data_IF_701810371632
#
_entry.id   IF_701810371632
#
_cell.length_a   1.000
_cell.length_b   1.000
_cell.length_c   1.000
_cell.angle_alpha   90.00
_cell.angle_beta   90.00
_cell.angle_gamma   90.00
#
_symmetry.space_group_name_H-M   'P 1'
#
loop_
_entity.id
_entity.type
_entity.pdbx_description
1 polymer ?
#
# COMPACT_ATOMS: atom_id res chain seq x y z
N UNK A 1 17.93 -19.49 21.88
CA UNK A 1 17.12 -18.20 22.49
C UNK A 1 16.79 -17.90 20.47
N UNK A 2 15.42 -17.92 21.10
CA UNK A 2 14.98 -17.64 19.71
C UNK A 2 14.61 -16.17 19.40
N UNK A 3 14.99 -15.76 18.22
CA UNK A 3 14.75 -14.61 17.54
C UNK A 3 13.82 -14.62 16.64
N UNK A 4 12.21 -13.63 17.06
CA UNK A 4 11.05 -13.68 16.07
C UNK A 4 11.59 -11.74 15.33
N UNK A 5 11.26 -12.77 13.72
CA UNK A 5 11.70 -11.14 12.94
C UNK A 5 10.01 -10.28 12.80
N UNK A 6 10.08 -9.44 13.91
CA UNK A 6 9.23 -8.26 13.39
C UNK A 6 9.23 -7.89 11.70
N UNK A 7 8.37 -8.72 11.07
CA UNK A 7 8.13 -7.79 9.35
C UNK A 7 6.78 -7.11 9.84
N UNK A 8 6.68 -6.09 9.05
CA UNK A 8 5.07 -5.73 8.36
C UNK A 8 5.18 -3.92 9.19
N UNK A 9 5.78 -3.27 8.94
CA UNK A 9 4.81 -1.69 8.68
C UNK A 9 4.65 -1.86 6.41
N UNK A 10 4.25 -2.39 5.88
CA UNK A 10 3.93 -3.15 4.61
C UNK A 10 4.48 -2.18 3.61
N UNK A 11 4.79 -0.93 3.67
CA UNK A 11 5.55 0.05 2.52
C UNK A 11 6.05 1.33 3.35
N UNK A 12 6.15 0.99 4.90
CA UNK A 12 7.23 2.00 5.64
C UNK A 12 8.53 0.76 6.62
N UNK A 13 8.65 -0.10 6.18
CA UNK A 13 9.67 -1.08 6.96
C UNK A 13 10.48 -1.84 5.69
N UNK A 14 10.81 -1.16 4.71
CA UNK A 14 11.77 -1.97 4.25
C UNK A 14 13.08 -0.94 4.56
N UNK A 15 13.66 -0.09 5.45
CA UNK A 15 14.65 0.43 5.87
C UNK A 15 15.25 -0.21 7.83
N UNK A 16 14.53 -1.08 7.95
CA UNK A 16 15.63 -1.73 9.57
C UNK A 16 15.94 -3.24 9.46
N UNK A 17 16.88 -3.07 8.81
CA UNK A 17 17.25 -4.97 8.31
C UNK A 17 18.75 -4.96 7.98
N UNK A 18 19.89 -4.54 8.31
CA UNK A 18 21.23 -4.58 7.99
C UNK A 18 21.75 -4.75 9.45
N UNK A 19 21.65 -6.24 10.03
CA UNK A 19 22.73 -6.18 11.35
C UNK A 19 24.00 -7.17 10.95
N UNK A 20 25.15 -6.83 11.20
CA UNK A 20 26.26 -7.55 10.75
C UNK A 20 27.47 -7.04 11.12
N UNK A 21 28.07 -6.84 12.49
CA UNK A 21 29.42 -6.46 12.60
C UNK A 21 29.97 -4.86 12.90
N UNK A 22 29.80 -4.99 14.61
CA UNK A 22 31.03 -3.73 14.53
C UNK A 22 32.20 -3.85 13.73
N UNK A 23 32.24 -2.66 12.99
CA UNK A 23 33.53 -2.65 13.12
C UNK A 23 33.49 -1.19 13.34
N UNK A 24 34.39 -0.47 13.75
CA UNK A 24 34.67 0.67 14.30
C UNK A 24 35.92 1.36 12.95
N UNK A 25 35.13 2.41 12.15
CA UNK A 25 35.51 2.92 11.22
C UNK A 25 35.27 4.09 11.46
N UNK A 26 36.46 4.75 12.30
CA UNK A 26 36.96 5.88 12.03
C UNK A 26 37.60 6.46 10.72
N UNK A 27 37.11 6.51 9.62
CA UNK A 27 37.43 7.18 8.47
C UNK A 27 36.96 8.25 7.75
N UNK A 28 37.89 9.40 8.42
CA UNK A 28 37.07 10.70 7.68
C UNK A 28 37.25 10.65 6.21
N UNK A 29 36.24 10.55 6.00
CA UNK A 29 35.63 10.38 3.86
C UNK A 29 34.84 11.66 3.99
N UNK A 30 35.31 12.65 3.76
CA UNK A 30 34.81 13.81 3.07
C UNK A 30 34.75 13.17 1.39
N UNK A 31 33.82 12.60 1.06
CA UNK A 31 33.13 12.51 -0.39
C UNK A 31 31.87 13.19 -0.72
N UNK A 32 31.46 14.33 -1.51
CA UNK A 32 30.67 15.24 -2.25
C UNK A 32 30.20 14.25 -3.48
N UNK A 33 30.08 12.97 -3.25
CA UNK A 33 29.53 12.20 -4.24
C UNK A 33 27.99 12.65 -4.02
N UNK A 34 27.71 13.84 -4.37
CA UNK A 34 26.39 13.98 -4.99
C UNK A 34 25.83 13.06 -6.05
N UNK A 35 25.34 11.81 -5.51
CA UNK A 35 25.11 11.24 -6.95
C UNK A 35 23.67 11.34 -7.91
N UNK A 36 24.06 12.13 -8.68
CA UNK A 36 22.79 12.85 -9.23
C UNK A 36 21.68 11.77 -9.88
N UNK A 37 20.98 11.15 -9.09
CA UNK A 37 20.06 10.91 -9.20
C UNK A 37 18.77 11.53 -9.98
N UNK A 38 18.70 11.48 -11.27
CA UNK A 38 17.01 11.83 -11.80
C UNK A 38 16.12 11.23 -11.00
N UNK A 39 14.88 11.72 -10.69
CA UNK A 39 13.76 11.32 -10.00
C UNK A 39 12.91 9.88 -11.20
N UNK A 40 12.52 9.09 -10.47
CA UNK A 40 11.91 8.35 -11.81
C UNK A 40 10.96 8.75 -12.36
N UNK A 41 10.91 8.34 -13.75
CA UNK A 41 9.20 8.61 -13.73
C UNK A 41 8.47 8.67 -13.70
N UNK A 42 7.03 9.30 -13.70
CA UNK A 42 5.76 8.76 -12.59
C UNK A 42 5.00 7.51 -13.28
N UNK A 43 4.70 7.02 -12.75
CA UNK A 43 3.97 5.76 -13.07
C UNK A 43 2.48 6.47 -14.04
N UNK A 44 1.78 6.45 -15.13
CA UNK A 44 0.52 6.78 -15.57
C UNK A 44 -0.60 5.61 -16.14
N UNK A 45 -1.81 6.27 -16.20
CA UNK A 45 -2.67 5.38 -16.56
C UNK A 45 -2.30 4.55 -17.45
N UNK A 46 -2.63 3.45 -17.99
CA UNK A 46 -2.33 2.58 -19.40
C UNK A 46 -4.13 2.97 -20.53
N UNK A 47 -4.97 3.14 -19.42
CA UNK A 47 -6.02 4.05 -20.46
C UNK A 47 -6.49 5.20 -19.41
N UNK A 48 -7.25 5.63 -20.41
CA UNK A 48 -8.22 7.25 -19.43
C UNK A 48 -9.38 6.62 -18.83
N UNK A 49 -9.30 6.92 -17.48
CA UNK A 49 -10.81 6.50 -16.98
C UNK A 49 -12.14 6.17 -17.28
N UNK A 50 -12.78 5.16 -17.24
CA UNK A 50 -14.09 5.29 -17.90
C UNK A 50 -14.99 5.51 -17.07
N UNK A 51 -15.51 6.95 -17.30
CA UNK A 51 -16.77 7.34 -16.52
C UNK A 51 -18.04 7.20 -16.40
N UNK A 52 -18.25 5.76 -16.87
CA UNK A 52 -19.36 5.03 -17.08
C UNK A 52 -19.30 3.85 -16.04
N UNK A 53 -18.07 3.22 -15.74
CA UNK A 53 -17.53 2.37 -14.97
C UNK A 53 -18.22 1.94 -13.61
N UNK A 54 -19.06 0.83 -13.79
CA UNK A 54 -19.70 0.47 -12.46
C UNK A 54 -18.75 -0.37 -11.63
N UNK A 55 -18.52 0.24 -10.30
CA UNK A 55 -18.02 -0.11 -9.16
C UNK A 55 -18.37 -1.51 -8.73
N UNK A 56 -17.92 -2.39 -8.39
CA UNK A 56 -18.39 -3.76 -7.62
C UNK A 56 -18.68 -3.45 -6.20
N UNK A 57 -17.42 -2.22 -5.47
CA UNK A 57 -17.43 -2.18 -3.77
C UNK A 57 -17.26 -0.66 -4.12
N UNK A 58 -18.20 0.02 -3.33
CA UNK A 58 -17.98 1.99 -3.39
C UNK A 58 -17.07 2.48 -2.62
N UNK A 59 -16.76 1.72 -1.37
CA UNK A 59 -15.74 2.13 -0.45
C UNK A 59 -14.03 1.32 -1.21
N UNK A 60 -13.74 0.56 -2.34
CA UNK A 60 -13.10 0.37 -3.02
C UNK A 60 -12.99 0.39 -4.60
N UNK A 61 -13.35 1.77 -5.14
CA UNK A 61 -13.86 1.05 -6.39
C UNK A 61 -12.92 0.76 -7.63
N UNK A 62 -12.25 0.80 -7.66
CA UNK A 62 -11.41 0.22 -8.77
C UNK A 62 -11.32 0.55 -9.90
N UNK A 63 -11.81 1.74 -10.10
CA UNK A 63 -11.95 2.09 -11.72
C UNK A 63 -10.88 2.18 -12.53
N UNK A 64 -10.80 1.63 -13.75
CA UNK A 64 -9.63 1.72 -14.60
C UNK A 64 -9.30 2.81 -14.89
N UNK A 65 -8.14 3.08 -15.13
CA UNK A 65 -7.50 4.72 -15.23
C UNK A 65 -7.55 5.36 -14.48
N UNK A 66 -8.15 5.51 -13.28
CA UNK A 66 -8.07 6.43 -12.08
C UNK A 66 -6.67 6.71 -11.41
N UNK A 67 -6.47 7.66 -10.91
CA UNK A 67 -5.24 7.98 -10.30
C UNK A 67 -6.15 8.44 -8.90
N UNK A 68 -4.70 7.93 -7.79
CA UNK A 68 -5.16 8.79 -6.14
C UNK A 68 -3.40 9.10 -5.91
N UNK A 69 -3.40 10.14 -5.46
CA UNK A 69 -1.74 10.53 -5.12
C UNK A 69 -1.97 10.92 -3.58
N UNK A 70 -0.90 10.61 -2.37
CA UNK A 70 -1.46 10.94 -1.24
C UNK A 70 0.41 11.40 -0.89
N UNK A 71 0.41 12.26 -0.19
CA UNK A 71 1.45 12.71 0.61
C UNK A 71 1.52 12.00 1.92
N UNK A 72 2.67 11.01 2.30
CA UNK A 72 2.71 10.04 3.61
C UNK A 72 3.70 10.89 4.20
N UNK A 73 3.64 11.23 5.61
CA UNK A 73 4.29 11.97 6.72
C UNK A 73 4.56 10.76 7.57
N UNK A 74 6.02 10.27 7.62
CA UNK A 74 6.99 9.40 7.83
C UNK A 74 6.63 9.86 9.57
N UNK A 75 6.46 9.00 10.87
CA UNK A 75 6.75 9.62 11.88
C UNK A 75 7.98 9.81 12.26
N UNK A 76 9.30 9.64 11.90
CA UNK A 76 10.27 10.37 11.81
C UNK A 76 10.58 12.06 11.21
N UNK A 77 9.51 12.37 10.84
CA UNK A 77 9.61 13.62 9.91
C UNK A 77 9.72 13.59 8.72
N UNK A 78 10.42 12.96 8.21
CA UNK A 78 10.58 12.04 6.74
C UNK A 78 8.95 12.31 5.97
N UNK A 79 9.10 12.99 4.48
CA UNK A 79 7.89 12.44 3.77
C UNK A 79 8.00 12.21 2.47
N UNK A 80 7.03 11.62 1.95
CA UNK A 80 6.86 10.87 0.70
C UNK A 80 5.59 11.12 -0.11
N UNK A 81 5.54 10.63 -1.66
CA UNK A 81 4.31 10.73 -2.33
C UNK A 81 4.24 9.62 -2.35
N UNK A 82 2.96 8.86 -2.53
CA UNK A 82 2.30 7.88 -3.21
C UNK A 82 1.15 8.07 -4.65
N UNK A 83 1.54 8.08 -5.52
CA UNK A 83 0.99 7.37 -6.50
C UNK A 83 0.31 6.27 -6.63
N UNK A 84 -1.33 6.35 -6.68
CA UNK A 84 -1.20 4.52 -7.11
C UNK A 84 -2.28 4.89 -8.24
N UNK A 85 -2.24 3.32 -9.11
CA UNK A 85 -3.21 4.09 -10.13
C UNK A 85 -3.72 2.35 -10.73
N UNK A 86 -5.35 2.34 -11.09
CA UNK A 86 -5.59 1.23 -11.10
C UNK A 86 -5.82 1.03 -12.96
N UNK A 87 -5.76 0.26 -13.52
CA UNK A 87 -5.59 -0.56 -14.44
C UNK A 87 -6.77 -1.89 -14.70
N UNK A 88 -7.21 -1.64 -15.54
CA UNK A 88 -8.20 -3.21 -16.32
C UNK A 88 -6.79 -4.15 -16.67
N UNK A 89 -7.26 -5.53 -16.46
CA UNK A 89 -6.64 -6.73 -16.68
C UNK A 89 -7.16 -7.76 -17.15
N UNK A 90 -7.38 -8.73 -18.19
CA UNK A 90 -8.39 -9.52 -17.95
C UNK A 90 -7.19 -11.09 -18.05
N UNK A 91 -7.66 -11.77 -17.29
CA UNK A 91 -6.87 -13.05 -16.74
C UNK A 91 -7.60 -14.48 -17.16
N UNK A 92 -7.39 -15.05 -18.50
CA UNK A 92 -8.62 -16.16 -18.18
C UNK A 92 -9.81 -16.11 -19.01
N UNK A 93 -9.97 -14.83 -19.43
CA UNK A 93 -11.60 -14.51 -19.76
C UNK A 93 -12.18 -13.88 -17.67
N UNK A 94 -11.14 -13.66 -16.93
CA UNK A 94 -11.83 -13.23 -15.85
C UNK A 94 -11.47 -11.93 -15.86
N UNK A 95 -12.18 -10.79 -15.80
CA UNK A 95 -11.69 -9.39 -15.32
C UNK A 95 -10.78 -9.16 -13.78
N UNK A 96 -9.93 -8.73 -14.05
CA UNK A 96 -8.86 -8.49 -12.92
C UNK A 96 -9.06 -6.90 -12.99
N UNK A 97 -8.31 -6.72 -12.09
CA UNK A 97 -7.49 -4.61 -11.30
C UNK A 97 -6.38 -4.74 -10.68
N UNK A 98 -5.34 -4.45 -11.82
CA UNK A 98 -4.17 -4.43 -11.51
C UNK A 98 -4.21 -2.35 -10.56
N UNK A 99 -4.08 -2.85 -9.24
CA UNK A 99 -3.42 -1.36 -8.57
C UNK A 99 -2.04 -1.40 -8.81
N UNK A 100 -1.46 -0.39 -9.62
CA UNK A 100 -0.15 0.01 -9.72
C UNK A 100 0.33 1.33 -8.63
N UNK A 101 1.14 0.95 -7.44
CA UNK A 101 1.58 1.90 -6.73
C UNK A 101 3.38 2.58 -6.77
N UNK A 102 3.62 3.82 -6.99
CA UNK A 102 4.79 4.27 -6.79
C UNK A 102 4.87 5.46 -5.77
N UNK A 103 5.98 4.94 -4.63
CA UNK A 103 6.45 5.65 -3.55
C UNK A 103 7.58 6.48 -4.07
N UNK A 104 7.89 7.67 -3.57
CA UNK A 104 8.70 8.49 -3.73
C UNK A 104 9.41 8.93 -2.63
N UNK A 105 10.17 8.74 -2.34
CA UNK A 105 10.66 9.51 -0.66
C UNK A 105 11.35 10.71 -0.77
N UNK A 106 11.40 12.29 -0.49
CA UNK A 106 11.06 13.34 -0.74
C UNK A 106 12.67 13.40 0.50
N UNK A 107 13.16 12.64 1.30
CA UNK A 107 14.40 13.14 2.21
C UNK A 107 15.69 12.99 1.02
N UNK A 108 15.81 14.10 0.76
CA UNK A 108 17.51 14.65 -0.16
C UNK A 108 18.23 13.65 0.30
N UNK A 109 18.31 12.47 0.63
CA UNK A 109 19.56 11.29 1.11
C UNK A 109 19.31 9.74 0.50
N UNK A 110 18.17 9.28 0.72
CA UNK A 110 17.88 8.03 0.07
C UNK A 110 16.41 8.12 -0.65
N UNK A 111 16.41 7.65 -1.48
CA UNK A 111 15.58 7.81 -3.05
C UNK A 111 15.04 6.49 -3.30
N UNK A 112 14.33 6.17 -2.04
CA UNK A 112 13.48 4.71 -2.52
C UNK A 112 12.57 4.66 -3.59
N UNK A 113 12.84 4.00 -4.64
CA UNK A 113 11.95 3.77 -5.54
C UNK A 113 11.37 2.32 -5.47
N UNK A 114 9.81 2.53 -5.17
CA UNK A 114 9.04 1.15 -4.83
C UNK A 114 7.48 1.64 -5.66
N UNK A 115 7.75 0.02 -6.23
CA UNK A 115 6.76 -0.35 -7.55
C UNK A 115 6.28 -1.42 -6.96
N UNK A 116 4.78 -1.32 -6.25
CA UNK A 116 3.67 -1.88 -5.70
C UNK A 116 2.43 -2.79 -7.16
N UNK A 117 2.35 -3.49 -6.95
CA UNK A 117 1.37 -4.24 -7.96
C UNK A 117 0.42 -5.11 -7.15
N UNK A 118 -1.17 -5.08 -7.28
CA UNK A 118 -1.98 -5.40 -6.37
C UNK A 118 -2.98 -5.90 -7.50
N UNK A 119 -2.95 -7.17 -7.58
CA UNK A 119 -4.22 -7.85 -8.19
C UNK A 119 -5.26 -8.27 -7.32
N UNK A 120 -6.68 -7.58 -7.83
CA UNK A 120 -7.84 -7.67 -7.43
C UNK A 120 -8.96 -8.11 -8.08
N UNK A 121 -10.01 -8.67 -7.96
CA UNK A 121 -10.97 -9.44 -8.37
C UNK A 121 -11.99 -9.44 -7.65
N UNK A 122 -13.54 -9.00 -8.12
CA UNK A 122 -14.51 -8.89 -7.69
C UNK A 122 -15.88 -9.85 -7.29
N UNK A 123 -16.28 -10.42 -5.94
CA UNK A 123 -16.62 -11.46 -6.04
C UNK A 123 -17.75 -11.01 -5.39
N UNK A 124 -19.03 -10.79 -6.10
CA UNK A 124 -20.24 -9.89 -5.94
C UNK A 124 -19.81 -8.33 -5.66
N UNK A 125 -20.00 -8.19 -4.38
CA UNK A 125 -19.39 -6.74 -3.79
C UNK A 125 -18.45 -6.72 -3.24
N UNK A 126 -17.91 -8.59 -2.36
CA UNK A 126 -16.53 -7.87 -1.99
C UNK A 126 -15.19 -8.23 -3.31
N UNK A 127 -14.42 -7.24 -2.58
CA UNK A 127 -13.37 -7.26 -3.15
C UNK A 127 -12.14 -8.31 -2.61
N UNK A 128 -11.62 -9.22 -3.54
CA UNK A 128 -10.44 -10.09 -3.22
C UNK A 128 -9.18 -9.92 -3.39
N UNK A 129 -8.19 -10.27 -2.82
CA UNK A 129 -6.86 -9.53 -3.30
C UNK A 129 -6.02 -11.45 -3.89
N UNK A 130 -5.34 -11.20 -5.26
CA UNK A 130 -5.16 -12.31 -5.85
C UNK A 130 -4.00 -12.56 -5.50
N UNK A 131 -3.20 -11.31 -5.69
CA UNK A 131 -1.70 -11.33 -5.11
C UNK A 131 -1.11 -9.63 -4.95
N UNK A 132 -0.04 -10.14 -4.64
CA UNK A 132 0.95 -8.61 -4.41
C UNK A 132 2.32 -8.74 -4.76
N UNK A 133 2.74 -8.22 -5.56
CA UNK A 133 4.25 -7.84 -5.52
C UNK A 133 4.79 -6.74 -5.23
N UNK A 134 5.82 -6.08 -4.73
CA UNK A 134 6.78 -4.92 -3.90
C UNK A 134 7.70 -5.47 -5.07
N UNK A 135 8.34 -4.36 -5.80
CA UNK A 135 9.97 -4.21 -6.28
C UNK A 135 10.53 -2.87 -5.57
N UNK A 136 11.52 -3.29 -4.82
CA UNK A 136 12.40 -2.23 -4.61
C UNK A 136 13.69 -1.68 -5.03
N UNK A 137 13.91 -0.47 -5.51
CA UNK A 137 15.24 -0.50 -5.81
C UNK A 137 16.18 0.45 -4.38
N UNK A 138 16.99 0.37 -4.09
CA UNK A 138 17.51 0.68 -2.68
C UNK A 138 19.32 0.56 -3.05
N UNK A 139 19.30 2.22 -3.44
CA UNK A 139 21.26 2.22 -4.11
C UNK A 139 21.68 1.48 -5.27
N UNK A 140 20.73 1.22 -5.88
CA UNK A 140 21.17 0.57 -7.15
C UNK A 140 21.23 -1.12 -7.28
N UNK A 141 20.21 -1.58 -5.91
CA UNK A 141 20.13 -2.45 -5.77
C UNK A 141 18.89 -3.02 -5.49
N UNK A 142 18.30 -4.29 -6.67
CA UNK A 142 16.99 -3.91 -7.06
C UNK A 142 16.79 -5.88 -5.94
N UNK A 143 15.53 -5.67 -5.07
CA UNK A 143 14.95 -6.89 -4.75
C UNK A 143 13.42 -6.98 -4.84
N UNK A 144 12.72 -7.58 -5.06
CA UNK A 144 11.38 -7.91 -4.73
C UNK A 144 10.80 -9.11 -3.80
N UNK A 145 9.51 -8.47 -3.09
CA UNK A 145 8.43 -9.46 -2.31
C UNK A 145 7.68 -9.73 -2.93
N UNK A 146 7.18 -10.92 -3.38
CA UNK A 146 6.16 -11.58 -3.48
C UNK A 146 5.32 -11.79 -2.49
N UNK A 147 4.05 -11.93 -2.68
CA UNK A 147 2.86 -12.16 -1.31
C UNK A 147 1.80 -13.29 -1.55
N UNK A 148 2.11 -14.00 -1.41
CA UNK A 148 1.55 -15.19 -1.10
C UNK A 148 -0.12 -15.24 -0.83
N UNK A 149 -1.06 -15.36 -0.97
CA UNK A 149 -2.19 -14.68 -0.47
C UNK A 149 -2.89 -16.33 -0.47
N UNK A 150 -3.38 -16.56 0.88
CA UNK A 150 -4.72 -17.55 1.35
C UNK A 150 -5.76 -17.19 0.17
N UNK A 151 -6.44 -18.27 -0.33
CA UNK A 151 -7.52 -18.42 -1.03
C UNK A 151 -8.74 -17.47 -0.06
N UNK A 152 -9.35 -16.58 -1.41
CA UNK A 152 -10.26 -15.72 -0.50
C UNK A 152 -10.18 -14.91 0.46
N UNK A 153 -9.23 -14.41 0.53
CA UNK A 153 -8.15 -13.21 1.18
C UNK A 153 -9.02 -11.65 0.43
N UNK A 154 -9.95 -11.37 1.84
CA UNK A 154 -10.62 -10.46 1.74
C UNK A 154 -10.04 -8.79 1.84
N UNK A 155 -9.64 -7.71 0.38
CA UNK A 155 -9.41 -6.49 0.71
C UNK A 155 -10.39 -5.73 1.29
N UNK A 156 -11.63 -5.99 0.97
CA UNK A 156 -12.80 -4.94 1.25
C UNK A 156 -14.16 -6.08 1.06
N UNK A 157 -14.40 -6.31 2.00
CA UNK A 157 -16.30 -6.73 2.58
C UNK A 157 -17.04 -6.33 1.82
N UNK A 158 -18.23 -6.49 1.65
CA UNK A 158 -19.62 -6.00 1.05
C UNK A 158 -19.84 -4.86 1.80
N UNK A 159 -20.74 -3.47 0.78
CA UNK A 159 -21.03 -2.54 1.57
C UNK A 159 -22.14 -2.54 2.57
N UNK A 160 -22.53 -3.70 2.74
CA UNK A 160 -23.88 -3.91 3.81
C UNK A 160 -23.14 -4.54 5.06
N UNK A 161 -21.59 -4.97 4.90
CA UNK A 161 -21.13 -5.48 5.81
C UNK A 161 -20.00 -4.24 6.46
N UNK A 162 -19.77 -3.30 5.73
CA UNK A 162 -19.40 -1.87 6.17
C UNK A 162 -20.09 -1.47 6.59
N UNK A 163 -21.34 -1.30 6.44
CA UNK A 163 -22.30 -0.12 6.81
C UNK A 163 -22.33 -0.43 8.35
N UNK A 164 -21.77 -1.56 8.82
CA UNK A 164 -22.18 -2.26 10.65
C UNK A 164 -20.91 -2.41 11.07
N UNK A 165 -20.93 -1.59 12.38
CA UNK A 165 -19.76 -1.09 13.52
C UNK A 165 -19.31 -2.55 14.34
N UNK A 166 -18.18 -2.70 14.19
CA UNK A 166 -17.57 -4.13 14.62
C UNK A 166 -17.60 -5.24 13.74
N UNK A 167 -18.03 -5.16 12.43
CA UNK A 167 -17.92 -6.02 11.46
C UNK A 167 -16.45 -6.60 11.32
N UNK A 168 -15.97 -7.31 11.44
CA UNK A 168 -14.75 -7.90 10.95
C UNK A 168 -14.11 -8.82 10.03
N UNK A 169 -13.31 -8.98 9.57
CA UNK A 169 -12.81 -9.64 7.89
C UNK A 169 -11.16 -9.93 8.43
N UNK A 170 -10.56 -10.50 7.56
CA UNK A 170 -9.10 -10.22 7.31
C UNK A 170 -8.52 -11.15 6.23
N UNK A 171 -7.01 -10.88 5.45
CA UNK A 171 -6.62 -11.65 4.90
C UNK A 171 -5.20 -11.65 5.61
N UNK A 172 -4.19 -13.00 5.07
CA UNK A 172 -3.82 -13.63 5.35
C UNK A 172 -2.55 -14.33 4.05
N UNK A 173 -1.40 -13.78 4.34
CA UNK A 173 -0.56 -14.50 3.40
C UNK A 173 1.08 -15.09 3.64
N UNK A 174 1.90 -15.25 2.82
CA UNK A 174 3.21 -15.54 3.09
C UNK A 174 3.78 -14.55 2.59
N UNK A 175 4.96 -14.19 2.92
CA UNK A 175 6.27 -13.36 2.15
C UNK A 175 7.57 -14.32 1.07
N UNK A 176 7.12 -14.21 0.14
CA UNK A 176 8.30 -14.60 -0.83
C UNK A 176 9.20 -13.65 -0.78
N UNK A 177 10.65 -13.22 -0.59
CA UNK A 177 11.62 -12.92 -0.96
C UNK A 177 12.52 -13.10 -2.44
N UNK A 178 12.39 -12.47 -2.76
CA UNK A 178 13.92 -12.58 -4.19
C UNK A 178 14.84 -11.38 -3.86
N UNK A 179 16.00 -12.27 -3.70
CA UNK A 179 17.19 -11.40 -3.53
C UNK A 179 17.91 -12.02 -4.89
N UNK A 180 18.94 -10.66 -5.35
CA UNK A 180 19.90 -10.99 -6.82
C UNK A 180 20.76 -12.35 -6.07
N UNK A 181 21.24 -13.00 -6.91
CA UNK A 181 22.00 -14.01 -6.57
C UNK A 181 21.67 -15.47 -5.00
N UNK A 182 20.34 -14.90 -4.90
CA UNK A 182 20.10 -16.02 -3.63
C UNK A 182 18.25 -16.82 -4.34
N UNK A 183 18.52 -17.78 -3.88
CA UNK A 183 17.39 -18.61 -4.13
C UNK A 183 15.81 -17.67 -3.21
N UNK A 184 15.01 -17.71 -3.74
CA UNK A 184 13.94 -16.98 -3.31
C UNK A 184 13.86 -17.92 -1.61
N UNK A 185 13.25 -16.84 -0.39
CA UNK A 185 13.31 -17.18 0.67
C UNK A 185 11.64 -17.03 1.01
N UNK A 186 10.86 -17.79 1.58
CA UNK A 186 9.49 -17.95 2.11
C UNK A 186 9.52 -18.03 3.92
N UNK A 187 8.77 -17.47 3.95
CA UNK A 187 8.56 -17.28 5.59
C UNK A 187 7.75 -17.89 5.85
N UNK A 188 8.11 -18.99 7.24
CA UNK A 188 7.36 -19.78 7.47
C UNK A 188 6.11 -19.72 8.13
N UNK A 189 5.55 -18.61 8.57
CA UNK A 189 4.72 -18.23 9.23
C UNK A 189 3.66 -17.06 8.62
N UNK A 190 2.60 -17.42 8.39
CA UNK A 190 1.51 -16.44 7.87
C UNK A 190 1.06 -15.42 8.26
N UNK A 191 1.06 -14.29 7.71
CA UNK A 191 1.06 -12.81 7.93
C UNK A 191 -0.56 -13.09 8.16
N UNK A 192 -1.36 -12.25 9.16
CA UNK A 192 -2.80 -12.06 9.60
C UNK A 192 -3.15 -10.82 9.62
N UNK A 193 -3.70 -10.04 8.79
CA UNK A 193 -4.40 -8.58 8.63
C UNK A 193 -5.37 -8.59 9.15
N UNK A 194 -5.93 -8.65 10.26
CA UNK A 194 -7.75 -8.44 10.95
C UNK A 194 -8.26 -6.92 10.34
N UNK A 195 -9.36 -6.77 10.00
CA UNK A 195 -10.15 -5.53 9.65
C UNK A 195 -11.23 -5.11 10.39
N UNK A 196 -11.53 -4.29 11.08
CA UNK A 196 -12.68 -3.96 12.19
C UNK A 196 -13.17 -2.84 11.59
N UNK A 197 -14.79 -2.33 11.44
CA UNK A 197 -15.38 -1.57 11.04
C UNK A 197 -15.62 -0.62 12.35
N UNK A 198 -14.99 0.77 12.35
CA UNK A 198 -15.63 1.47 13.68
C UNK A 198 -16.42 2.53 13.17
N UNK A 199 -17.05 2.19 12.49
CA UNK A 199 -18.35 3.10 12.36
C UNK A 199 -17.92 4.19 11.09
N UNK A 200 -18.76 5.33 11.13
CA UNK A 200 -18.98 6.55 10.30
C UNK A 200 -18.02 7.43 10.68
N UNK A 201 -17.58 8.33 9.97
CA UNK A 201 -16.79 9.23 10.87
C UNK A 201 -16.51 10.68 9.49
N UNK A 202 -16.51 11.51 10.06
CA UNK A 202 -15.92 12.86 9.64
C UNK A 202 -14.60 13.08 9.18
N UNK A 203 -14.08 13.27 8.01
CA UNK A 203 -12.28 13.53 7.43
C UNK A 203 -12.26 14.07 6.47
N UNK A 204 -11.67 15.28 7.06
CA UNK A 204 -10.66 15.98 6.31
C UNK A 204 -9.38 15.97 5.62
N UNK A 205 -9.15 16.03 4.87
CA UNK A 205 -7.92 16.23 4.08
C UNK A 205 -7.94 17.84 3.38
N UNK A 206 -6.58 17.68 1.96
CA UNK A 206 -6.31 18.77 1.83
C UNK A 206 -7.17 19.28 0.59
N UNK A 207 -7.85 17.72 0.05
CA UNK A 207 -8.64 17.95 -1.59
C UNK A 207 -10.35 18.20 -0.86
N UNK A 208 -10.28 17.85 0.41
CA UNK A 208 -12.16 18.54 0.77
C UNK A 208 -12.26 17.70 2.65
N UNK A 209 -13.21 18.15 2.75
CA UNK A 209 -14.14 17.24 3.91
C UNK A 209 -15.14 16.14 3.46
N UNK A 210 -14.93 15.08 3.97
CA UNK A 210 -16.01 13.92 3.40
C UNK A 210 -16.55 12.76 4.55
N UNK A 211 -17.61 12.42 4.60
CA UNK A 211 -18.21 11.13 5.32
C UNK A 211 -17.59 10.37 4.58
N UNK A 212 -16.61 9.72 5.72
CA UNK A 212 -16.04 8.28 5.59
C UNK A 212 -16.41 7.02 6.38
N UNK A 213 -16.31 5.83 6.22
CA UNK A 213 -16.29 4.98 7.20
C UNK A 213 -14.94 4.69 7.87
N UNK A 214 -14.47 4.57 8.88
CA UNK A 214 -13.37 4.40 9.58
C UNK A 214 -13.02 2.79 9.68
N UNK A 215 -12.22 2.55 9.41
CA UNK A 215 -12.02 0.62 9.16
C UNK A 215 -10.22 1.03 10.06
N UNK A 216 -10.34 -0.04 11.49
CA UNK A 216 -8.74 -0.12 11.85
C UNK A 216 -8.33 -1.30 11.13
N UNK A 217 -7.14 -1.23 10.74
CA UNK A 217 -6.36 -2.29 10.22
C UNK A 217 -5.27 -3.09 10.81
N UNK A 218 -5.12 -4.45 11.24
CA UNK A 218 -4.23 -4.60 12.62
C UNK A 218 -3.44 -5.72 11.94
N UNK A 219 -2.81 -6.02 12.59
CA UNK A 219 -0.99 -6.79 12.08
C UNK A 219 -0.27 -6.96 13.05
N UNK A 220 -0.08 -8.10 14.13
CA UNK A 220 0.51 -8.42 15.14
C UNK A 220 0.06 -7.05 16.20
N UNK A 221 0.75 -6.32 16.89
CA UNK A 221 0.84 -5.19 17.75
C UNK A 221 0.52 -3.96 16.95
N UNK A 222 0.73 -3.60 15.75
CA UNK A 222 0.37 -2.62 14.97
C UNK A 222 -0.53 -2.23 14.69
N UNK A 223 -0.88 -1.43 14.37
CA UNK A 223 -2.46 -0.78 14.06
C UNK A 223 -2.79 0.23 12.89
N UNK A 224 -3.47 0.66 12.05
CA UNK A 224 -3.75 1.66 11.30
C UNK A 224 -5.19 2.04 11.47
N UNK A 225 -5.61 3.21 11.08
CA UNK A 225 -7.02 3.88 11.17
C UNK A 225 -7.15 4.23 9.66
N UNK A 226 -7.71 4.02 9.10
CA UNK A 226 -8.06 4.14 7.95
C UNK A 226 -9.09 4.57 7.17
N UNK A 227 -9.37 5.60 6.83
CA UNK A 227 -11.21 6.24 6.47
C UNK A 227 -11.34 5.83 5.21
N UNK A 228 -12.45 5.04 4.88
CA UNK A 228 -12.77 5.09 2.90
C UNK A 228 -14.05 5.75 2.99
N UNK A 229 -13.71 6.53 1.91
CA UNK A 229 -15.15 7.31 1.13
C UNK A 229 -15.83 6.66 0.18
N UNK A 230 -17.02 6.42 -0.26
CA UNK A 230 -17.65 5.68 -1.08
C UNK A 230 -17.07 7.20 -2.32
N UNK A 231 -16.63 5.96 -3.65
CA UNK A 231 -16.59 6.16 -5.00
C UNK A 231 -14.81 7.27 -4.98
N UNK A 232 -14.17 6.98 -3.73
CA UNK A 232 -12.87 7.64 -3.87
C UNK A 232 -11.93 6.18 -2.83
N UNK A 233 -12.31 5.62 -2.14
CA UNK A 233 -11.80 4.56 -1.37
C UNK A 233 -11.34 5.26 -0.45
N UNK A 234 -9.91 5.11 -0.33
CA UNK A 234 -8.85 5.18 1.12
C UNK A 234 -8.27 7.12 1.01
N UNK A 235 -8.74 7.74 1.88
CA UNK A 235 -8.75 9.03 1.84
C UNK A 235 -7.85 9.73 2.66
N UNK A 236 -7.62 8.78 4.42
CA UNK A 236 -6.67 9.09 4.99
C UNK A 236 -5.98 7.83 5.80
N UNK A 237 -4.77 7.77 6.10
CA UNK A 237 -4.66 6.57 7.03
C UNK A 237 -3.96 7.47 8.35
N UNK A 238 -3.95 6.85 9.30
CA UNK A 238 -3.23 7.12 10.67
C UNK A 238 -3.07 5.68 11.20
N UNK A 239 -1.77 5.43 11.31
CA UNK A 239 -0.64 4.36 11.94
C UNK A 239 -0.37 5.28 13.51
N UNK A 240 -0.61 4.10 14.43
CA UNK A 240 -0.78 4.52 15.50
C UNK A 240 1.36 4.69 16.36
N UNK A 241 1.64 4.60 15.55
CA UNK A 241 3.44 5.59 15.67
C UNK A 241 3.57 6.18 15.09
N UNK A 242 2.37 6.86 14.32
CA UNK A 242 2.64 8.49 13.75
C UNK A 242 2.38 8.29 12.37
N UNK A 243 2.72 7.50 11.88
CA UNK A 243 3.07 7.83 10.15
C UNK A 243 1.44 7.66 9.62
N UNK A 244 1.27 8.82 8.77
CA UNK A 244 -0.13 9.07 8.13
C UNK A 244 -0.12 9.85 6.64
N UNK A 245 -1.46 9.08 5.84
CA UNK A 245 -1.35 9.06 4.99
C UNK A 245 -2.44 10.29 4.21
N UNK A 246 -2.14 10.94 3.85
CA UNK A 246 -3.87 12.16 3.16
C UNK A 246 -3.60 12.18 1.76
N UNK A 247 -4.64 11.60 0.85
CA UNK A 247 -4.87 11.98 -0.09
C UNK A 247 -5.22 13.51 -0.49
N UNK A 248 -4.20 13.73 -1.38
CA UNK A 248 -3.89 14.94 -2.00
C UNK A 248 -4.39 15.29 -3.44
N UNK A 249 -4.79 14.29 -4.17
CA UNK A 249 -4.98 14.51 -5.76
C UNK A 249 -6.11 13.32 -5.90
N UNK A 250 -6.37 13.16 -6.83
CA UNK A 250 -7.20 12.34 -7.61
C UNK A 250 -8.09 12.65 -8.69
N UNK A 251 -7.99 11.39 -9.34
CA UNK A 251 -8.33 11.54 -11.11
C UNK A 251 -9.02 10.26 -11.60
N UNK A 252 -10.57 10.24 -12.46
CA UNK A 252 -11.16 9.27 -12.27
C UNK A 252 -12.20 8.51 -11.62
N UNK A 253 -11.77 9.24 -10.03
CA UNK A 253 -12.80 9.28 -9.02
C UNK A 253 -13.78 9.76 -8.94
N UNK A 254 -14.91 9.61 -8.38
CA UNK A 254 -16.03 10.58 -7.60
C UNK A 254 -16.65 10.33 -6.12
N UNK A 255 -16.18 11.07 -5.42
CA UNK A 255 -16.71 10.82 -3.77
C UNK A 255 -18.61 10.51 -4.03
N UNK A 256 -19.16 10.33 -3.70
CA UNK A 256 -20.15 9.45 -3.35
C UNK A 256 -21.02 10.42 -1.82
N UNK A 257 -22.21 11.74 -2.32
CA UNK A 257 -22.36 12.02 -1.17
C UNK A 257 -23.74 11.40 -0.32
#
# INVERSE_FOLDING_TARGET
>A
MRISPVIILLSAIALSGCNGANNNVNSNANSNRVLDFKPPQPIKPLEAADPTFKTCNPYFPLVPGSIAKYVINYSSGITGDLTVIVDAADEGGRKVFAQRSQLIDRSGGMQINQLIVRRFVCDGERVLILSEKTESTIAGQHSSVDFDYRENSVMMADPQSIARTGTTWSQAFRNVVNNPGQPPSRSKDLTIINFEVGGPAEVTTSVGAFKAVKITRKIGENSTVDYYVPGLGLVKRQAKEGTSWELKEYSGLKAMG
#
